data_IF_078414439608
#
_entry.id   IF_078414439608
#
_cell.length_a   1.000
_cell.length_b   1.000
_cell.length_c   1.000
_cell.angle_alpha   90.00
_cell.angle_beta   90.00
_cell.angle_gamma   90.00
#
_symmetry.space_group_name_H-M   'P 1'
#
loop_
_entity.id
_entity.type
_entity.pdbx_description
1 polymer ?
#
# COMPACT_ATOMS: atom_id res chain seq x y z
N UNK A 1 -20.83 13.21 16.65
CA UNK A 1 -20.54 12.36 15.41
C UNK A 1 -19.68 11.80 15.44
N UNK A 2 -19.29 10.14 15.54
CA UNK A 2 -18.59 9.30 15.28
C UNK A 2 -18.18 9.39 13.79
N UNK A 3 -16.71 9.65 13.64
CA UNK A 3 -16.17 9.34 11.76
C UNK A 3 -16.82 7.93 11.28
N UNK A 4 -16.89 7.83 10.43
CA UNK A 4 -17.55 6.63 9.76
C UNK A 4 -15.94 5.90 9.65
N UNK A 5 -14.55 6.45 9.37
CA UNK A 5 -13.50 5.98 9.48
C UNK A 5 -12.96 5.14 11.02
N UNK A 6 -13.93 6.15 11.79
CA UNK A 6 -13.60 5.29 13.44
C UNK A 6 -14.03 4.24 13.61
N UNK A 7 -15.31 4.15 12.61
CA UNK A 7 -16.06 2.69 13.26
C UNK A 7 -15.65 1.99 12.66
N UNK A 8 -14.85 1.68 11.33
CA UNK A 8 -14.22 0.74 10.46
C UNK A 8 -13.07 -0.23 11.18
N UNK A 9 -12.28 1.25 11.99
CA UNK A 9 -11.23 0.80 12.96
C UNK A 9 -11.27 -0.34 13.58
N UNK A 10 -12.64 -0.01 14.40
CA UNK A 10 -13.25 -0.34 15.55
C UNK A 10 -13.51 -2.30 15.39
N UNK A 11 -14.27 -2.36 14.10
CA UNK A 11 -14.31 -3.58 13.72
C UNK A 11 -13.54 -4.71 13.21
N UNK A 12 -12.36 -4.40 12.83
CA UNK A 12 -11.58 -5.23 12.73
C UNK A 12 -9.92 -5.17 12.90
N UNK A 13 -10.07 -5.75 14.43
CA UNK A 13 -8.52 -5.68 14.91
C UNK A 13 -7.10 -6.07 14.16
N UNK A 14 -7.69 -7.13 13.31
CA UNK A 14 -6.34 -6.94 12.65
C UNK A 14 -5.97 -6.57 11.74
N UNK A 15 -6.87 -5.70 10.81
CA UNK A 15 -6.68 -4.58 10.22
C UNK A 15 -5.81 -3.23 10.52
N UNK A 16 -6.49 -3.17 11.50
CA UNK A 16 -6.04 -1.89 12.41
C UNK A 16 -4.77 -2.49 12.93
N UNK A 17 -3.99 -3.20 13.40
CA UNK A 17 -2.56 -3.91 14.05
C UNK A 17 -2.31 -3.84 12.79
N UNK A 18 -2.17 -4.81 11.92
CA UNK A 18 -1.37 -4.60 10.18
C UNK A 18 -0.70 -3.05 10.18
N UNK A 19 -1.90 -2.24 10.29
CA UNK A 19 -1.79 -0.89 9.46
C UNK A 19 -0.30 0.05 10.42
N UNK A 20 -0.38 -0.19 12.27
CA UNK A 20 -0.12 0.43 13.09
C UNK A 20 1.24 -0.51 13.00
N UNK A 21 1.63 -1.67 12.68
CA UNK A 21 2.58 -2.28 12.41
C UNK A 21 3.69 -1.33 11.30
N UNK A 22 3.03 -1.79 9.83
CA UNK A 22 3.70 -0.89 9.31
C UNK A 22 4.49 0.72 9.26
N UNK A 23 3.00 1.10 10.16
CA UNK A 23 3.61 2.52 10.11
C UNK A 23 4.79 2.87 11.61
N UNK A 24 4.79 1.77 12.24
CA UNK A 24 6.33 1.68 13.09
C UNK A 24 7.14 0.94 12.48
N UNK A 25 7.06 -0.23 11.59
CA UNK A 25 7.99 -0.13 10.91
C UNK A 25 8.90 0.29 10.17
N UNK A 26 8.10 0.88 9.29
CA UNK A 26 8.75 1.70 8.42
C UNK A 26 8.57 3.08 9.19
N UNK A 27 9.97 3.73 9.42
CA UNK A 27 10.04 4.78 10.28
C UNK A 27 10.47 6.04 8.72
N UNK A 28 9.77 7.36 9.02
CA UNK A 28 9.97 8.43 8.48
C UNK A 28 11.65 8.35 7.79
N UNK A 29 12.30 8.03 8.45
CA UNK A 29 13.86 7.88 7.48
C UNK A 29 13.37 7.03 6.54
N UNK A 30 12.80 6.10 6.36
CA UNK A 30 12.45 4.96 5.34
C UNK A 30 11.97 5.76 4.05
N UNK A 31 11.28 5.87 4.91
CA UNK A 31 9.76 6.28 4.13
C UNK A 31 8.67 6.99 4.85
N UNK A 32 7.45 7.94 3.69
CA UNK A 32 6.34 8.31 4.50
C UNK A 32 5.19 7.21 4.20
N UNK A 33 4.55 6.70 5.06
CA UNK A 33 3.43 5.67 5.40
C UNK A 33 2.24 6.73 5.58
N UNK A 34 1.18 6.62 4.48
CA UNK A 34 -0.06 6.85 4.62
C UNK A 34 -1.11 5.76 4.75
N UNK A 35 -1.92 5.80 5.62
CA UNK A 35 -2.76 4.99 5.80
C UNK A 35 -4.40 5.04 5.72
N UNK A 36 -4.90 4.08 5.21
CA UNK A 36 -6.87 4.10 4.54
C UNK A 36 -6.77 5.92 4.09
N UNK A 37 -5.86 5.66 2.97
CA UNK A 37 -6.09 6.50 2.12
C UNK A 37 -7.27 6.40 0.98
N UNK A 38 -8.43 7.21 1.26
CA UNK A 38 -9.63 7.36 0.39
C UNK A 38 -9.51 7.66 -1.14
N UNK A 39 -9.71 6.44 -1.86
CA UNK A 39 -10.05 6.48 -3.28
C UNK A 39 -11.38 7.45 -3.58
N UNK A 40 -11.45 8.75 -3.96
CA UNK A 40 -12.53 9.82 -4.37
C UNK A 40 -13.56 8.86 -5.26
N UNK A 41 -14.66 9.38 -4.72
CA UNK A 41 -15.75 8.83 -5.83
C UNK A 41 -16.30 7.11 -5.63
N UNK A 42 -15.67 6.52 -4.56
CA UNK A 42 -15.83 5.37 -4.44
C UNK A 42 -15.95 4.79 -2.98
N UNK A 43 -16.66 4.11 -2.59
CA UNK A 43 -16.64 3.62 -0.65
C UNK A 43 -15.19 2.98 -0.77
N UNK A 44 -14.00 3.25 -1.38
CA UNK A 44 -12.70 2.26 -1.09
C UNK A 44 -11.81 2.88 -0.12
N UNK A 45 -10.30 2.31 0.34
CA UNK A 45 -9.77 2.81 0.76
C UNK A 45 -8.59 2.19 0.36
N UNK A 46 -7.73 2.87 0.40
CA UNK A 46 -5.90 2.26 0.22
C UNK A 46 -5.71 1.99 1.51
N UNK A 47 -5.24 0.44 2.39
CA UNK A 47 -5.02 -0.07 3.14
C UNK A 47 -3.73 0.84 3.66
N UNK A 48 -2.65 1.04 2.70
CA UNK A 48 -1.45 1.39 3.61
C UNK A 48 -0.86 1.88 2.03
N UNK A 49 -0.30 3.03 2.12
CA UNK A 49 0.62 3.42 1.00
C UNK A 49 2.10 3.84 1.46
N UNK A 50 3.33 3.70 0.71
CA UNK A 50 4.52 3.50 0.97
C UNK A 50 4.70 4.44 0.04
N UNK A 51 5.68 5.98 0.32
CA UNK A 51 6.55 6.61 -0.92
C UNK A 51 8.21 6.39 -0.42
N UNK A 52 8.80 5.73 -0.78
CA UNK A 52 10.27 5.62 -0.48
C UNK A 52 10.70 7.08 0.36
N UNK A 53 11.78 6.97 0.97
CA UNK A 53 12.66 8.09 0.85
C UNK A 53 13.76 8.40 -0.31
N UNK A 54 14.02 9.34 -0.88
CA UNK A 54 15.39 9.12 -1.90
C UNK A 54 16.34 9.12 -1.30
N UNK A 55 16.89 9.64 0.03
CA UNK A 55 17.81 9.69 0.35
C UNK A 55 17.74 9.17 1.90
N UNK A 56 17.66 7.69 2.26
CA UNK A 56 17.41 7.20 3.48
C UNK A 56 18.34 7.11 4.71
N UNK A 57 17.84 7.65 5.53
CA UNK A 57 19.48 7.57 6.84
C UNK A 57 18.93 6.61 7.50
N UNK A 58 18.15 5.81 7.85
CA UNK A 58 18.40 4.47 7.89
C UNK A 58 18.22 3.05 6.80
N UNK A 59 18.85 2.24 6.79
CA UNK A 59 19.35 0.97 6.08
C UNK A 59 17.41 0.07 5.50
N UNK A 60 17.20 0.74 4.61
CA UNK A 60 15.90 -0.28 4.29
C UNK A 60 15.78 -1.46 4.06
N UNK A 61 17.07 -2.28 4.05
CA UNK A 61 17.38 -3.60 3.79
C UNK A 61 17.11 -4.15 5.42
N UNK A 62 17.31 -3.63 6.37
CA UNK A 62 17.06 -4.24 7.41
C UNK A 62 15.85 -4.94 7.74
N UNK A 63 14.69 -4.31 7.31
CA UNK A 63 13.17 -4.72 6.97
C UNK A 63 12.98 -6.12 6.23
N UNK A 64 14.46 -6.79 6.23
CA UNK A 64 14.35 -7.62 4.92
C UNK A 64 13.40 -7.53 4.04
N UNK A 65 12.39 -8.24 3.69
CA UNK A 65 11.18 -8.50 2.51
C UNK A 65 10.36 -7.34 2.03
N UNK A 66 9.97 -6.70 3.23
CA UNK A 66 9.34 -5.91 3.23
C UNK A 66 10.28 -4.18 2.97
N UNK A 67 11.85 -4.37 3.62
CA UNK A 67 12.51 -3.31 2.79
C UNK A 67 12.61 -3.20 1.18
N UNK A 68 12.81 -4.32 0.86
CA UNK A 68 12.43 -4.48 -0.79
C UNK A 68 11.68 -4.17 -1.02
N UNK A 69 10.73 -4.71 -0.46
CA UNK A 69 9.33 -4.57 -1.19
C UNK A 69 8.69 -2.43 -1.37
N UNK A 70 9.25 -1.98 -0.39
CA UNK A 70 8.85 -0.45 0.14
C UNK A 70 10.29 1.20 -0.70
N UNK A 71 11.25 -0.47 -1.70
CA UNK A 71 12.15 0.39 -2.61
C UNK A 71 11.34 1.73 -3.73
N UNK A 72 10.53 1.32 -3.85
CA UNK A 72 9.84 1.63 -4.84
C UNK A 72 8.05 2.37 -4.20
N UNK A 73 7.57 3.35 -4.88
CA UNK A 73 6.31 3.89 -4.52
C UNK A 73 5.38 2.23 -4.63
N UNK A 74 5.02 2.40 -3.27
CA UNK A 74 3.68 1.03 -3.39
C UNK A 74 2.74 0.93 -2.48
N UNK A 75 1.27 0.21 -2.40
CA UNK A 75 0.47 -0.13 -2.06
C UNK A 75 0.53 -1.71 -1.59
N UNK A 76 -0.05 -1.84 -0.10
CA UNK A 76 0.57 -2.60 0.79
C UNK A 76 -1.32 -2.89 1.01
N UNK A 77 -1.95 -4.25 0.49
CA UNK A 77 -2.95 -4.45 1.06
C UNK A 77 -2.80 -5.72 1.84
N UNK A 78 -3.62 -5.99 2.77
CA UNK A 78 -3.13 -7.00 4.24
C UNK A 78 -4.66 -7.46 4.34
N UNK A 79 -4.56 -9.10 4.35
CA UNK A 79 -5.48 -9.93 3.94
C UNK A 79 -5.36 -10.94 5.51
N UNK A 80 -6.19 -11.36 6.00
CA UNK A 80 -6.37 -12.49 6.72
C UNK A 80 -6.18 -13.58 6.45
N UNK A 81 -6.92 -13.93 5.34
CA UNK A 81 -6.95 -14.84 4.31
C UNK A 81 -6.67 -14.81 3.02
N UNK A 82 -6.51 -15.80 1.89
CA UNK A 82 -6.22 -15.08 0.90
C UNK A 82 -7.31 -14.54 0.01
N UNK A 83 -7.01 -13.42 -0.42
CA UNK A 83 -8.17 -12.88 -1.24
C UNK A 83 -8.97 -13.36 -2.44
N UNK A 84 -10.19 -13.11 -2.50
CA UNK A 84 -11.02 -14.05 -3.87
C UNK A 84 -10.48 -12.61 -5.11
N UNK A 85 -10.80 -13.58 -5.83
CA UNK A 85 -10.51 -13.00 -7.11
C UNK A 85 -11.27 -11.47 -7.45
N UNK A 86 -12.28 -11.51 -6.36
CA UNK A 86 -12.86 -9.62 -7.01
C UNK A 86 -11.97 -9.16 -6.35
N UNK A 87 -11.79 -9.23 -4.85
CA UNK A 87 -10.91 -8.80 -3.72
C UNK A 87 -9.56 -8.27 -4.67
N UNK A 88 -8.92 -8.94 -5.30
CA UNK A 88 -7.72 -8.48 -6.18
C UNK A 88 -8.07 -7.89 -6.93
N UNK A 89 -8.94 -7.87 -8.02
CA UNK A 89 -9.54 -7.15 -8.92
C UNK A 89 -9.69 -5.64 -8.32
N UNK A 90 -10.14 -5.38 -7.10
CA UNK A 90 -10.17 -4.19 -6.25
C UNK A 90 -8.94 -3.26 -5.87
N UNK A 91 -8.20 -4.50 -5.50
CA UNK A 91 -6.82 -4.15 -5.30
C UNK A 91 -5.87 -3.49 -6.50
N UNK A 92 -6.38 -4.14 -7.75
CA UNK A 92 -5.33 -3.37 -8.93
C UNK A 92 -6.14 -2.08 -9.48
N UNK A 93 -7.29 -2.32 -8.98
CA UNK A 93 -8.03 -0.70 -9.29
C UNK A 93 -7.86 0.25 -8.22
N UNK A 94 -7.19 -0.19 -7.25
CA UNK A 94 -6.76 1.01 -6.56
C UNK A 94 -5.42 1.28 -6.69
N UNK A 95 -4.48 0.03 -7.53
CA UNK A 95 -3.42 0.76 -7.56
C UNK A 95 -2.99 1.21 -9.23
N UNK A 96 -4.15 1.49 -10.04
CA UNK A 96 -4.25 1.95 -11.14
C UNK A 96 -5.03 3.27 -10.60
N UNK A 97 -5.57 3.50 -9.77
CA UNK A 97 -5.89 5.16 -9.54
C UNK A 97 -5.09 5.92 -9.24
N UNK A 98 -3.80 4.66 -8.06
CA UNK A 98 -2.95 5.28 -6.89
C UNK A 98 -1.74 6.22 -8.45
N UNK A 99 -1.62 5.11 -9.09
CA UNK A 99 -0.77 5.44 -10.37
C UNK A 99 -1.32 6.81 -10.85
N UNK A 100 -2.15 6.85 -11.19
CA UNK A 100 -2.89 8.39 -11.73
C UNK A 100 -2.79 9.38 -11.23
N UNK A 101 -2.68 9.39 -9.54
CA UNK A 101 -2.75 10.39 -8.73
C UNK A 101 -1.33 10.66 -8.50
N UNK A 102 -0.27 9.49 -8.64
CA UNK A 102 1.25 10.72 -8.18
C UNK A 102 1.18 10.65 -9.87
N UNK A 103 0.95 10.20 -10.77
CA UNK A 103 1.58 11.15 -11.95
C UNK A 103 0.76 12.70 -12.13
N UNK A 104 -0.34 12.87 -11.94
CA UNK A 104 -0.91 14.32 -11.42
C UNK A 104 -0.06 14.96 -10.47
N UNK A 105 0.07 13.98 -9.51
CA UNK A 105 1.24 14.91 -8.34
C UNK A 105 2.48 15.81 -8.87
N UNK A 106 3.07 14.80 -9.83
CA UNK A 106 3.90 14.82 -10.29
C UNK A 106 3.84 16.16 -11.80
N UNK A 107 2.61 15.69 -12.18
CA UNK A 107 2.97 17.17 -13.27
C UNK A 107 2.25 18.74 -12.65
N UNK A 108 1.61 18.60 -11.11
CA UNK A 108 1.52 19.82 -10.72
C UNK A 108 2.96 20.04 -10.21
N UNK A 109 3.43 19.49 -9.58
CA UNK A 109 4.98 19.87 -8.98
C UNK A 109 6.09 19.71 -10.23
N UNK A 110 5.94 20.29 -11.51
CA UNK A 110 6.63 20.18 -12.63
C UNK A 110 7.54 18.91 -12.89
N UNK A 111 7.79 17.91 -12.40
CA UNK A 111 8.36 16.90 -11.91
C UNK A 111 8.13 15.72 -12.82
N UNK A 112 9.18 14.98 -13.57
CA UNK A 112 9.20 14.14 -14.47
C UNK A 112 8.78 13.20 -13.79
N UNK A 113 7.67 12.04 -14.37
CA UNK A 113 7.17 11.12 -13.93
C UNK A 113 7.79 9.64 -14.48
N UNK A 114 8.26 8.61 -14.23
CA UNK A 114 9.26 7.79 -14.72
C UNK A 114 8.16 6.22 -14.42
N UNK A 115 8.77 5.56 -14.87
CA UNK A 115 8.49 4.08 -15.25
C UNK A 115 8.64 3.57 -13.54
N UNK A 116 9.81 4.17 -13.09
CA UNK A 116 10.00 3.71 -11.25
C UNK A 116 9.06 4.49 -10.14
N UNK A 117 8.62 5.58 -11.04
CA UNK A 117 7.66 6.04 -9.98
C UNK A 117 6.60 5.27 -9.89
N UNK A 118 6.15 4.66 -10.77
CA UNK A 118 4.94 3.71 -10.57
C UNK A 118 4.98 2.81 -9.58
N UNK A 119 3.37 3.19 -8.54
CA UNK A 119 3.33 2.06 -7.61
C UNK A 119 3.37 0.69 -7.95
N UNK A 120 3.77 0.07 -7.08
CA UNK A 120 3.65 -1.49 -7.26
C UNK A 120 2.95 -1.59 -6.05
N UNK A 121 1.76 -3.06 -6.28
CA UNK A 121 0.68 -3.13 -5.60
C UNK A 121 1.37 -4.84 -5.19
N UNK A 122 1.50 -5.06 -3.57
CA UNK A 122 1.73 -5.87 -2.67
C UNK A 122 0.45 -6.44 -2.25
N UNK A 123 0.28 -7.24 -1.96
CA UNK A 123 -0.63 -8.36 -1.38
C UNK A 123 -0.39 -9.22 -0.46
N UNK A 124 -0.36 -8.83 0.75
CA UNK A 124 0.17 -9.72 2.19
C UNK A 124 -0.98 -10.47 2.78
N UNK A 125 -1.02 -11.64 2.74
CA UNK A 125 -1.30 -12.88 3.30
C UNK A 125 -0.75 -13.78 4.03
N UNK A 126 -1.22 -14.32 5.58
CA UNK A 126 -0.38 -15.00 5.93
C UNK A 126 -0.25 -16.59 5.38
N UNK A 127 -1.51 -16.67 4.46
CA UNK A 127 -1.72 -17.92 3.84
C UNK A 127 -1.77 -17.56 2.31
N UNK A 128 -1.22 -18.11 1.56
CA UNK A 128 -1.80 -18.04 -0.09
C UNK A 128 -2.21 -19.51 -0.53
N UNK A 129 -3.38 -19.39 -1.26
CA UNK A 129 -3.93 -20.51 -2.01
C UNK A 129 -3.18 -20.60 -3.88
N UNK A 130 -3.33 -21.70 -3.74
CA UNK A 130 -2.37 -22.41 -5.05
C UNK A 130 -2.42 -21.61 -6.25
N UNK A 131 -3.58 -21.08 -5.89
CA UNK A 131 -3.92 -20.50 -7.67
C UNK A 131 -3.31 -19.17 -7.96
N UNK A 132 -2.71 -18.71 -7.23
CA UNK A 132 -1.32 -17.44 -7.10
C UNK A 132 -0.20 -17.64 -7.50
N UNK A 133 0.21 -19.20 -7.04
CA UNK A 133 1.40 -19.58 -7.75
C UNK A 133 1.68 -19.54 -9.08
N UNK A 134 0.55 -19.51 -9.84
CA UNK A 134 0.38 -19.86 -11.21
C UNK A 134 0.90 -18.75 -12.26
N UNK A 135 0.82 -17.91 -11.75
CA UNK A 135 1.57 -16.07 -12.33
C UNK A 135 2.93 -15.60 -11.98
N UNK A 136 3.69 -16.38 -12.27
CA UNK A 136 4.93 -16.00 -12.01
C UNK A 136 4.98 -16.48 -13.69
N UNK A 137 4.96 -15.63 -14.99
CA UNK A 137 6.27 -15.77 -15.94
C UNK A 137 5.93 -14.72 -15.46
#
# INVERSE_FOLDING_TARGET
MTNPANKFLSTQPFDSLSKQLYDHLIREDIGRVEISLEVPGESLFIDVVVTPNPNPTGNPLSLGLLGRAIQRPCILETYRNAPTAEATNICMFKRIWYFLELRRRAKRAKQTFTKSDQPQLWIVTPTASHHYSATRN
#
